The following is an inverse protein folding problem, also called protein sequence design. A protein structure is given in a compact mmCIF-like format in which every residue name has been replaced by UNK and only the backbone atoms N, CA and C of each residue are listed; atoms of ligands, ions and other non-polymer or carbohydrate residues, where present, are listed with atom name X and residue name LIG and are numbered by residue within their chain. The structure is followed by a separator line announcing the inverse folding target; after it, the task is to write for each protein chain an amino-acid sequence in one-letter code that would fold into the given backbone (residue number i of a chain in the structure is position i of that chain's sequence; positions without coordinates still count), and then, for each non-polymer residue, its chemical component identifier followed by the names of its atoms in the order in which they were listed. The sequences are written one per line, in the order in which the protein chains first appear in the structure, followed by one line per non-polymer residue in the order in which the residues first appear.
data_IF_549265286907
#
_entry.id   IF_549265286907
#
_cell.length_a   1.000
_cell.length_b   1.000
_cell.length_c   1.000
_cell.angle_alpha   90.00
_cell.angle_beta   90.00
_cell.angle_gamma   90.00
#
_symmetry.space_group_name_H-M   'P 1'
#
loop_
_entity.id
_entity.type
_entity.pdbx_description
1 polymer ?
#
# COMPACT_ATOMS: atom_id res chain seq x y z
N UNK A 1 41.68 -3.31 -56.48
CA UNK A 1 41.41 -1.73 -55.79
C UNK A 1 40.44 -1.44 -54.88
N UNK A 2 40.92 -0.88 -53.50
CA UNK A 2 39.99 -0.35 -52.73
C UNK A 2 38.55 -0.68 -52.79
N UNK A 3 37.99 -1.19 -51.79
CA UNK A 3 37.16 -1.18 -50.90
C UNK A 3 36.73 0.25 -49.96
N UNK A 4 35.67 0.98 -50.92
CA UNK A 4 35.44 2.15 -50.36
C UNK A 4 34.64 2.14 -49.38
N UNK A 5 34.95 2.83 -48.03
CA UNK A 5 34.45 2.70 -46.60
C UNK A 5 33.27 3.64 -47.08
N UNK A 6 31.64 1.85 -46.11
CA UNK A 6 30.30 3.12 -45.54
C UNK A 6 30.57 2.73 -44.38
N UNK A 7 31.49 3.44 -43.27
CA UNK A 7 32.03 3.67 -41.97
C UNK A 7 31.58 4.70 -41.13
N UNK A 8 31.48 5.92 -42.22
CA UNK A 8 31.19 6.62 -41.16
C UNK A 8 29.86 7.58 -40.70
N UNK A 9 28.69 7.44 -41.79
CA UNK A 9 27.33 7.89 -41.58
C UNK A 9 26.85 7.24 -40.71
N UNK A 10 27.25 5.43 -40.34
CA UNK A 10 26.58 4.96 -39.31
C UNK A 10 26.79 4.69 -38.21
N UNK A 11 27.87 5.28 -37.77
CA UNK A 11 28.26 5.62 -36.29
C UNK A 11 27.92 6.94 -35.41
N UNK A 12 27.96 7.99 -36.74
CA UNK A 12 27.20 9.47 -35.93
C UNK A 12 26.00 9.01 -35.77
N UNK A 13 25.07 8.53 -36.59
CA UNK A 13 23.79 8.25 -36.17
C UNK A 13 23.33 6.77 -35.10
N UNK A 14 24.16 5.89 -34.77
CA UNK A 14 24.39 5.03 -33.99
C UNK A 14 24.46 5.76 -32.71
N UNK A 15 25.81 6.77 -32.51
CA UNK A 15 25.90 7.90 -31.05
C UNK A 15 24.94 8.54 -31.12
N UNK A 16 23.65 9.27 -31.82
CA UNK A 16 22.51 9.94 -31.48
C UNK A 16 21.86 9.47 -31.22
N UNK A 17 21.28 7.91 -31.70
CA UNK A 17 20.38 7.13 -31.36
C UNK A 17 20.84 6.72 -29.86
N UNK A 18 21.88 6.37 -29.88
CA UNK A 18 22.50 6.29 -27.58
C UNK A 18 22.33 7.13 -26.91
N UNK A 19 22.70 8.40 -27.53
CA UNK A 19 22.35 9.42 -26.66
C UNK A 19 21.02 10.09 -26.10
N UNK A 20 19.79 10.04 -27.78
CA UNK A 20 18.40 9.81 -27.42
C UNK A 20 18.34 8.84 -26.07
N UNK A 21 18.55 7.26 -26.28
CA UNK A 21 18.34 6.06 -25.12
C UNK A 21 18.85 6.97 -23.50
N UNK A 22 19.83 7.32 -23.98
CA UNK A 22 20.32 7.76 -22.51
C UNK A 22 19.59 9.10 -21.73
N UNK A 23 19.01 9.64 -22.52
CA UNK A 23 18.00 10.98 -21.87
C UNK A 23 16.61 10.20 -21.84
N UNK A 24 16.10 9.50 -22.32
CA UNK A 24 14.83 9.20 -22.05
C UNK A 24 14.51 7.90 -20.86
N UNK A 25 15.84 7.23 -21.05
CA UNK A 25 16.31 6.23 -19.44
C UNK A 25 16.26 6.77 -18.45
N UNK A 26 17.00 8.30 -18.28
CA UNK A 26 17.53 8.93 -17.24
C UNK A 26 16.07 9.39 -16.73
N UNK A 27 15.12 10.12 -18.05
CA UNK A 27 13.71 10.82 -17.78
C UNK A 27 12.57 9.47 -17.37
N UNK A 28 12.89 7.68 -17.64
CA UNK A 28 11.88 7.41 -16.89
C UNK A 28 12.20 6.98 -15.54
N UNK A 29 13.81 7.31 -15.45
CA UNK A 29 14.15 6.57 -13.63
C UNK A 29 14.26 7.77 -13.09
N UNK A 30 13.84 9.08 -13.51
CA UNK A 30 13.91 10.07 -12.74
C UNK A 30 11.86 10.02 -12.46
N UNK A 31 10.86 9.34 -13.35
CA UNK A 31 9.25 9.43 -13.05
C UNK A 31 8.99 8.09 -12.92
N UNK A 32 10.31 7.30 -12.43
CA UNK A 32 10.09 5.59 -11.63
C UNK A 32 10.52 6.08 -10.32
N UNK A 33 10.89 6.98 -9.60
CA UNK A 33 11.23 7.89 -8.38
C UNK A 33 9.89 7.21 -7.41
N UNK A 34 9.20 5.97 -6.71
CA UNK A 34 8.56 5.87 -5.96
C UNK A 34 8.95 6.79 -4.55
N UNK A 35 7.99 7.87 -4.49
CA UNK A 35 8.31 8.11 -3.16
C UNK A 35 8.68 7.15 -1.42
N UNK A 36 9.71 7.48 -0.80
CA UNK A 36 9.62 6.41 0.39
C UNK A 36 8.59 7.00 1.36
N UNK A 37 7.47 6.46 1.39
CA UNK A 37 6.31 6.78 2.40
C UNK A 37 6.33 6.12 4.01
N UNK A 38 6.06 6.34 4.82
CA UNK A 38 6.15 5.98 6.18
C UNK A 38 4.32 6.01 6.48
N UNK A 39 3.61 4.97 7.11
CA UNK A 39 2.03 4.99 6.84
C UNK A 39 2.01 5.13 8.64
N UNK A 40 1.29 5.96 9.05
CA UNK A 40 1.19 6.38 10.69
C UNK A 40 -0.57 5.83 11.02
N UNK A 41 -0.91 4.59 11.60
CA UNK A 41 -2.21 4.34 12.09
C UNK A 41 -2.47 4.93 13.32
N UNK A 42 -3.44 5.60 13.45
CA UNK A 42 -3.76 6.27 14.60
C UNK A 42 -4.95 6.06 14.84
N UNK A 43 -5.69 6.54 16.22
CA UNK A 43 -7.11 7.17 16.28
C UNK A 43 -7.55 5.69 16.11
N UNK A 44 -7.31 4.46 16.56
CA UNK A 44 -7.44 2.90 16.43
C UNK A 44 -8.91 2.74 17.06
N UNK A 45 -10.18 2.38 16.73
CA UNK A 45 -11.40 2.13 17.64
C UNK A 45 -11.90 0.71 16.96
N UNK A 46 -12.31 -0.15 18.04
CA UNK A 46 -12.87 -1.53 17.83
C UNK A 46 -14.14 -1.53 18.52
N UNK A 47 -15.27 -1.69 17.66
CA UNK A 47 -16.39 -1.69 17.87
C UNK A 47 -17.05 -3.21 18.00
N UNK A 48 -17.74 -4.00 19.14
CA UNK A 48 -18.39 -5.25 18.55
C UNK A 48 -20.03 -4.56 18.51
N UNK A 49 -20.00 -5.37 17.42
CA UNK A 49 -21.70 -5.40 16.88
C UNK A 49 -22.53 -6.44 17.21
N UNK A 50 -23.60 -5.97 18.00
CA UNK A 50 -24.76 -7.58 18.28
C UNK A 50 -25.61 -7.55 17.33
N UNK A 51 -25.28 -8.67 16.25
CA UNK A 51 -26.97 -8.29 15.38
C UNK A 51 -27.17 -9.42 15.60
N UNK A 52 -28.77 -9.97 15.00
CA UNK A 52 -29.35 -10.88 15.45
C UNK A 52 -29.34 -11.89 14.76
N UNK A 53 -28.08 -12.13 14.23
CA UNK A 53 -27.55 -13.72 13.05
C UNK A 53 -26.19 -13.57 13.81
N UNK A 54 -25.53 -12.60 13.70
CA UNK A 54 -23.47 -12.92 13.41
C UNK A 54 -23.11 -11.72 14.02
N UNK A 55 -22.43 -11.73 15.34
CA UNK A 55 -21.78 -10.59 15.70
C UNK A 55 -20.83 -9.64 14.55
N UNK A 56 -20.51 -8.78 14.87
CA UNK A 56 -19.51 -7.59 14.05
C UNK A 56 -18.54 -7.34 14.30
N UNK A 57 -17.20 -7.22 14.36
CA UNK A 57 -16.13 -6.27 14.60
C UNK A 57 -15.81 -5.44 13.33
N UNK A 58 -16.41 -4.06 14.19
CA UNK A 58 -15.54 -2.95 12.94
C UNK A 58 -14.37 -2.56 14.05
N UNK A 59 -13.56 -2.46 12.99
CA UNK A 59 -12.03 -1.30 13.07
C UNK A 59 -12.03 -0.25 12.69
N UNK A 60 -12.00 0.91 13.06
CA UNK A 60 -11.90 1.88 12.68
C UNK A 60 -10.70 2.93 12.47
N UNK A 61 -10.14 3.51 12.18
CA UNK A 61 -8.78 4.13 12.12
C UNK A 61 -8.21 5.16 11.19
N UNK A 62 -7.85 6.45 11.79
CA UNK A 62 -7.20 7.12 10.80
C UNK A 62 -5.81 6.63 10.41
N UNK A 63 -5.64 6.76 8.73
CA UNK A 63 -4.30 6.56 8.30
C UNK A 63 -3.79 7.93 7.82
N UNK A 64 -2.64 8.32 8.27
CA UNK A 64 -1.54 9.37 7.56
C UNK A 64 -0.36 8.58 6.76
N UNK A 65 -0.18 9.28 5.77
CA UNK A 65 1.21 8.60 5.24
C UNK A 65 2.09 9.92 5.19
N UNK A 66 2.98 9.92 5.52
CA UNK A 66 4.46 10.71 5.52
C UNK A 66 5.27 10.60 4.72
N UNK A 67 6.34 11.43 4.49
CA UNK A 67 7.73 11.49 3.82
C UNK A 67 7.81 12.23 2.65
N UNK A 68 8.71 12.78 2.01
CA UNK A 68 9.14 13.32 1.15
C UNK A 68 8.70 13.23 -0.42
N UNK A 69 7.74 14.18 -1.11
CA UNK A 69 6.98 14.13 -1.94
C UNK A 69 5.60 13.42 -1.97
N UNK A 70 4.71 12.86 -0.67
CA UNK A 70 3.71 12.51 -0.58
C UNK A 70 2.34 13.40 -1.91
N UNK A 71 2.01 11.93 -2.40
CA UNK A 71 1.44 12.20 -3.77
C UNK A 71 -0.18 12.57 -3.44
N UNK A 72 -1.20 13.90 -4.09
CA UNK A 72 -2.02 14.22 -3.43
C UNK A 72 -3.01 13.01 -3.47
N UNK A 73 -2.93 12.01 -4.11
CA UNK A 73 -3.89 11.28 -4.14
C UNK A 73 -3.34 10.18 -4.61
N UNK A 74 -3.75 8.93 -4.06
CA UNK A 74 -3.20 7.24 -3.84
C UNK A 74 -4.33 6.79 -3.12
N UNK A 75 -3.85 5.02 -3.41
CA UNK A 75 -4.98 4.08 -3.09
C UNK A 75 -3.92 2.98 -1.97
N UNK A 76 -4.40 2.95 -0.76
CA UNK A 76 -3.64 2.24 0.30
C UNK A 76 -4.78 0.51 0.51
N UNK A 77 -3.88 -0.55 -0.10
CA UNK A 77 -4.87 -1.63 0.36
C UNK A 77 -4.47 -2.21 1.60
N UNK A 78 -5.39 -2.44 2.58
CA UNK A 78 -5.87 -2.20 3.83
C UNK A 78 -6.23 -3.68 4.48
N UNK A 79 -5.09 -3.83 5.50
CA UNK A 79 -5.64 -5.52 6.02
C UNK A 79 -5.85 -5.73 7.45
N UNK A 80 -7.13 -6.03 7.53
CA UNK A 80 -7.62 -6.77 8.87
C UNK A 80 -7.82 -7.94 9.07
N UNK A 81 -6.27 -8.66 10.28
CA UNK A 81 -6.95 -9.94 10.48
C UNK A 81 -7.55 -9.95 12.35
N UNK A 82 -8.45 -11.06 12.00
CA UNK A 82 -8.89 -11.19 13.37
C UNK A 82 -8.87 -12.12 13.82
N UNK A 83 -8.55 -12.53 14.82
CA UNK A 83 -8.21 -14.08 15.55
C UNK A 83 -9.28 -14.20 16.79
N UNK A 84 -9.85 -15.24 17.02
CA UNK A 84 -10.64 -15.45 18.58
C UNK A 84 -10.05 -17.04 18.86
N UNK A 85 -9.06 -17.18 19.47
CA UNK A 85 -8.09 -18.15 20.00
C UNK A 85 -8.92 -19.43 20.61
N UNK A 86 -10.11 -18.71 21.60
CA UNK A 86 -10.85 -19.86 22.24
C UNK A 86 -12.17 -20.41 21.27
N UNK A 87 -12.10 -19.97 20.08
CA UNK A 87 -12.96 -20.60 19.22
C UNK A 87 -12.58 -21.21 17.76
N UNK A 88 -10.85 -21.02 17.65
CA UNK A 88 -10.33 -21.55 17.02
C UNK A 88 -10.56 -20.96 15.29
N UNK A 89 -10.85 -19.67 15.40
CA UNK A 89 -11.14 -18.57 14.48
C UNK A 89 -10.07 -17.84 13.78
N UNK A 90 -9.80 -17.53 12.56
CA UNK A 90 -8.82 -16.60 12.07
C UNK A 90 -10.04 -16.11 10.54
N UNK A 91 -10.04 -15.06 10.45
CA UNK A 91 -10.45 -14.18 9.22
C UNK A 91 -9.60 -13.07 8.77
N UNK A 92 -9.50 -13.22 7.49
CA UNK A 92 -8.74 -11.88 6.68
C UNK A 92 -9.49 -11.13 5.95
N UNK A 93 -9.83 -9.90 5.85
CA UNK A 93 -10.72 -9.31 5.21
C UNK A 93 -9.84 -7.98 4.61
N UNK A 94 -9.72 -7.89 3.55
CA UNK A 94 -8.47 -6.84 2.46
C UNK A 94 -9.55 -5.80 1.79
N UNK A 95 -9.38 -4.52 1.87
CA UNK A 95 -9.74 -3.10 1.28
C UNK A 95 -8.52 -2.12 0.49
N UNK A 96 -9.38 -1.95 -0.59
CA UNK A 96 -8.70 -0.53 -0.69
C UNK A 96 -9.19 0.32 -0.45
N UNK A 97 -8.12 1.71 0.34
CA UNK A 97 -8.67 2.81 0.68
C UNK A 97 -8.32 3.69 -0.41
N UNK A 98 -9.27 4.92 -1.05
CA UNK A 98 -8.39 6.40 -1.28
C UNK A 98 -7.77 6.85 -0.27
N UNK A 99 -6.52 7.59 -0.75
CA UNK A 99 -5.88 8.30 0.41
C UNK A 99 -5.76 10.02 -0.01
N UNK A 100 -6.46 10.77 0.46
CA UNK A 100 -6.50 12.31 -0.60
C UNK A 100 -5.24 13.32 0.80
N UNK A 101 -4.19 13.47 0.24
CA UNK A 101 -3.69 14.90 0.79
C UNK A 101 -3.00 14.25 1.97
N UNK A 102 -2.63 12.72 2.01
CA UNK A 102 -1.71 11.71 2.49
C UNK A 102 -2.62 11.43 3.50
N UNK A 103 -3.82 11.50 4.09
CA UNK A 103 -4.96 10.62 4.72
C UNK A 103 -6.06 10.41 4.58
N UNK A 104 -6.38 9.32 5.36
CA UNK A 104 -7.79 8.78 5.01
C UNK A 104 -8.39 7.83 6.42
N UNK A 105 -9.94 7.85 6.19
CA UNK A 105 -10.54 7.67 7.01
C UNK A 105 -10.40 5.84 7.09
N UNK A 106 -10.10 5.19 7.63
CA UNK A 106 -10.56 3.55 7.62
C UNK A 106 -11.13 2.85 8.13
N UNK A 107 -12.47 2.04 7.73
CA UNK A 107 -12.80 1.23 8.46
C UNK A 107 -13.23 -0.39 7.73
N UNK A 108 -12.76 -1.17 8.41
CA UNK A 108 -13.17 -2.20 8.10
C UNK A 108 -14.16 -3.23 8.49
N UNK A 109 -14.80 -4.46 8.14
CA UNK A 109 -16.02 -4.80 9.11
C UNK A 109 -15.62 -6.32 8.88
N UNK A 110 -15.66 -7.09 10.22
CA UNK A 110 -15.20 -8.40 9.97
C UNK A 110 -16.81 -9.62 10.88
N UNK A 111 -17.14 -10.44 9.92
CA UNK A 111 -18.14 -10.98 10.86
C UNK A 111 -17.05 -11.86 11.55
N UNK A 112 -18.40 -12.19 13.06
CA UNK A 112 -17.79 -13.09 13.90
C UNK A 112 -18.27 -14.71 14.09
N UNK A 113 -17.39 -15.34 14.68
CA UNK A 113 -17.96 -16.44 14.74
C UNK A 113 -19.04 -17.30 16.01
N UNK A 114 -19.25 -15.93 16.85
CA UNK A 114 -20.19 -16.16 18.17
C UNK A 114 -20.43 -15.12 18.89
N UNK A 115 -21.70 -14.91 19.50
CA UNK A 115 -22.22 -14.19 20.50
C UNK A 115 -21.21 -13.87 22.04
N UNK A 116 -21.28 -12.74 22.20
CA UNK A 116 -20.95 -12.44 23.35
C UNK A 116 -18.99 -12.16 23.52
N UNK A 117 -18.68 -12.34 22.58
CA UNK A 117 -16.82 -12.06 22.53
C UNK A 117 -16.91 -10.71 23.36
N UNK A 118 -15.93 -10.34 23.91
CA UNK A 118 -15.23 -9.46 24.62
C UNK A 118 -13.71 -8.83 23.98
N UNK A 119 -13.34 -7.71 23.77
CA UNK A 119 -12.29 -7.19 23.45
C UNK A 119 -11.03 -7.84 23.72
N UNK A 120 -10.92 -8.60 24.85
CA UNK A 120 -9.70 -9.54 25.52
C UNK A 120 -9.76 -11.03 24.71
N UNK A 121 -11.11 -11.30 24.28
CA UNK A 121 -10.84 -12.35 23.31
C UNK A 121 -10.73 -12.81 22.22
N UNK A 122 -10.36 -11.53 21.52
CA UNK A 122 -10.10 -11.09 19.95
C UNK A 122 -9.05 -10.15 19.99
N UNK A 123 -7.62 -11.07 18.85
CA UNK A 123 -6.43 -10.22 18.73
C UNK A 123 -7.01 -9.70 17.58
N UNK A 124 -6.80 -8.53 17.05
CA UNK A 124 -7.47 -7.63 15.63
C UNK A 124 -5.75 -7.31 15.26
N UNK A 125 -5.30 -7.41 14.09
CA UNK A 125 -4.49 -6.75 13.38
C UNK A 125 -4.72 -5.55 12.04
N UNK A 126 -4.83 -4.53 12.31
CA UNK A 126 -4.83 -3.55 11.16
C UNK A 126 -3.57 -3.18 10.40
N UNK A 127 -3.59 -3.55 9.13
CA UNK A 127 -2.28 -2.99 8.67
C UNK A 127 -2.49 -2.63 7.37
N UNK A 128 -1.23 -1.50 6.75
CA UNK A 128 -1.78 -1.04 5.50
C UNK A 128 -0.60 -2.13 4.79
N UNK A 129 -0.57 -2.89 3.90
CA UNK A 129 -0.10 -3.60 3.14
C UNK A 129 0.50 -3.42 1.55
N UNK A 130 -0.09 -2.59 0.92
CA UNK A 130 0.17 -2.10 -0.42
C UNK A 130 0.00 -0.45 -0.37
N UNK A 131 0.26 0.27 -1.44
CA UNK A 131 -0.11 1.54 -2.29
C UNK A 131 0.44 1.49 -3.34
N UNK A 132 0.23 2.29 -3.95
CA UNK A 132 -0.11 2.78 -5.54
C UNK A 132 0.82 1.74 -6.56
N UNK A 133 0.09 0.79 -7.22
CA UNK A 133 0.81 -0.05 -8.37
C UNK A 133 1.49 -1.19 -7.91
N UNK A 134 0.91 -1.50 -6.85
CA UNK A 134 1.31 -2.68 -5.53
C UNK A 134 2.42 -2.37 -4.77
N UNK A 135 3.05 -1.20 -4.73
CA UNK A 135 4.36 -1.04 -3.82
C UNK A 135 4.05 -1.83 -2.47
N UNK A 136 5.14 -2.68 -2.38
CA UNK A 136 4.36 -3.35 -0.55
C UNK A 136 5.09 -2.35 0.06
N UNK A 137 4.38 -2.40 1.73
CA UNK A 137 4.51 -1.30 2.46
C UNK A 137 5.13 -2.42 3.21
N UNK A 138 6.84 -2.22 3.56
CA UNK A 138 7.29 -3.18 4.73
C UNK A 138 7.19 -2.86 6.12
N UNK A 139 6.66 -3.95 6.71
CA UNK A 139 6.79 -3.61 8.59
C UNK A 139 7.19 -2.32 9.58
N UNK A 140 8.57 -2.32 8.87
CA UNK A 140 8.96 -0.97 9.51
C UNK A 140 9.01 0.35 9.23
N UNK A 141 7.78 0.29 8.28
CA UNK A 141 7.53 1.63 7.69
C UNK A 141 6.05 1.59 8.33
N UNK A 142 5.48 0.97 8.76
CA UNK A 142 4.04 1.00 9.81
C UNK A 142 4.28 1.76 10.86
N UNK A 143 3.40 2.65 12.10
CA UNK A 143 3.71 3.26 13.06
C UNK A 143 2.37 3.70 13.43
N UNK A 144 2.20 2.70 14.63
CA UNK A 144 0.84 2.43 15.63
C UNK A 144 1.21 3.74 16.52
N UNK A 145 -0.07 4.16 16.73
CA UNK A 145 0.03 5.70 17.70
C UNK A 145 -1.65 5.51 18.25
#
# INVERSE_FOLDING_TARGET
MSVTGCGGEGSARLDELSEQLAVQQQRLQALEQVPKLEFVISRQTLTLEEQMFQPRLKSSAQLEARGDNVPYTFYVDMLLKVEVPGEKFVAMNRQVFPVFEGKSQIELMQPLPVHGLKAEDIIVTLRPMNWYGSQRIEPERVIYQ
#
